data_IF_567446656444
#
_entry.id   IF_567446656444
#
_cell.length_a   1.000
_cell.length_b   1.000
_cell.length_c   1.000
_cell.angle_alpha   90.00
_cell.angle_beta   90.00
_cell.angle_gamma   90.00
#
_symmetry.space_group_name_H-M   'P 1'
#
loop_
_entity.id
_entity.type
_entity.pdbx_description
1 polymer ?
#
# COMPACT_ATOMS: atom_id res chain seq x y z
N UNK A 1 21.25 -5.70 51.50
CA UNK A 1 19.53 -5.72 50.69
C UNK A 1 19.08 -5.27 49.73
N UNK A 2 19.75 -3.84 50.40
CA UNK A 2 19.56 -2.47 49.35
C UNK A 2 19.51 -2.53 47.89
N UNK A 3 20.85 -2.98 47.73
CA UNK A 3 21.55 -2.66 46.09
C UNK A 3 20.91 -3.99 45.35
N UNK A 4 21.12 -4.95 46.12
CA UNK A 4 20.32 -5.85 45.02
C UNK A 4 18.93 -5.48 44.63
N UNK A 5 18.08 -5.05 45.62
CA UNK A 5 16.91 -4.44 44.84
C UNK A 5 16.96 -3.06 43.90
N UNK A 6 17.74 -2.34 43.90
CA UNK A 6 18.19 -1.51 42.95
C UNK A 6 18.36 -1.82 41.84
N UNK A 7 19.19 -2.89 41.58
CA UNK A 7 20.07 -3.45 40.47
C UNK A 7 18.39 -4.59 39.93
N UNK A 8 17.41 -5.28 40.70
CA UNK A 8 16.66 -5.64 40.01
C UNK A 8 15.72 -4.84 39.33
N UNK A 9 15.17 -3.48 39.97
CA UNK A 9 14.08 -2.49 39.53
C UNK A 9 14.89 -1.70 38.03
N UNK A 10 16.30 -1.96 38.35
CA UNK A 10 16.79 -1.20 36.74
C UNK A 10 17.11 -2.10 35.51
N UNK A 11 16.69 -3.29 36.00
CA UNK A 11 16.77 -4.56 35.35
C UNK A 11 15.25 -4.66 34.84
N UNK A 12 14.49 -4.82 35.07
CA UNK A 12 13.17 -4.53 35.02
C UNK A 12 12.42 -3.35 34.34
N UNK A 13 13.66 -1.65 34.72
CA UNK A 13 13.02 -1.18 33.23
C UNK A 13 13.63 -0.89 31.92
N UNK A 14 14.47 -1.62 31.77
CA UNK A 14 15.62 -2.28 30.26
C UNK A 14 14.65 -2.89 30.19
N UNK A 15 14.14 -3.82 30.47
CA UNK A 15 12.90 -4.68 29.76
C UNK A 15 11.81 -4.10 29.12
N UNK A 16 10.97 -2.97 29.76
CA UNK A 16 10.15 -1.81 29.34
C UNK A 16 10.17 -1.21 28.30
N UNK A 17 11.39 -0.75 27.70
CA UNK A 17 11.75 -0.15 26.31
C UNK A 17 12.09 -0.79 25.28
N UNK A 18 11.80 -2.17 25.44
CA UNK A 18 11.84 -3.31 24.04
C UNK A 18 10.39 -3.55 23.74
N UNK A 19 9.23 -2.92 24.32
CA UNK A 19 7.91 -3.26 23.76
C UNK A 19 7.19 -2.72 22.68
N UNK A 20 7.91 -1.62 22.05
CA UNK A 20 7.30 -0.90 21.32
C UNK A 20 8.22 -1.36 20.01
N UNK A 21 7.40 -2.82 19.72
CA UNK A 21 7.51 -2.77 18.20
C UNK A 21 7.02 -1.60 17.16
N UNK A 22 8.13 -0.93 16.44
CA UNK A 22 7.68 0.27 15.67
C UNK A 22 7.73 -1.16 14.42
N UNK A 23 6.65 -0.68 13.75
CA UNK A 23 6.02 -1.18 12.10
C UNK A 23 7.39 -0.90 11.70
N UNK A 24 8.27 -1.72 11.08
CA UNK A 24 9.44 -1.31 10.21
C UNK A 24 8.88 -1.18 8.89
N UNK A 25 8.24 0.07 8.50
CA UNK A 25 7.51 -0.29 7.01
C UNK A 25 8.72 -0.28 6.14
N UNK A 26 8.21 -0.97 5.21
CA UNK A 26 9.28 -1.56 4.23
C UNK A 26 10.21 -0.34 4.18
N UNK A 27 11.76 -0.56 3.93
CA UNK A 27 11.97 0.68 3.51
C UNK A 27 12.25 0.80 2.34
N UNK A 28 12.35 2.00 2.05
CA UNK A 28 12.41 2.39 0.67
C UNK A 28 11.25 3.58 -0.42
N UNK A 29 10.07 2.90 0.15
CA UNK A 29 8.62 3.55 -0.14
C UNK A 29 9.27 5.34 -1.04
N UNK A 30 9.97 5.95 0.01
CA UNK A 30 10.38 7.46 -0.29
C UNK A 30 11.45 7.46 -1.42
N UNK A 31 12.26 6.41 -1.75
CA UNK A 31 13.09 6.40 -2.52
C UNK A 31 13.03 6.22 -3.98
N UNK A 32 12.22 5.51 -3.83
CA UNK A 32 11.03 4.28 -5.23
C UNK A 32 11.37 4.78 -6.23
N UNK A 33 11.89 4.66 -7.27
CA UNK A 33 11.97 5.09 -8.88
C UNK A 33 10.44 4.39 -9.55
N UNK A 34 9.21 5.26 -9.18
CA UNK A 34 7.85 4.86 -9.95
C UNK A 34 8.10 5.14 -11.43
N UNK A 35 8.89 5.53 -11.87
CA UNK A 35 8.54 5.53 -13.32
C UNK A 35 9.74 4.29 -13.68
N UNK A 36 10.51 3.49 -13.43
CA UNK A 36 10.97 2.15 -13.41
C UNK A 36 9.97 1.25 -12.82
N UNK A 37 9.31 1.10 -11.89
CA UNK A 37 7.86 0.48 -11.62
C UNK A 37 7.20 0.61 -12.66
N UNK A 38 6.55 1.76 -13.21
CA UNK A 38 5.63 1.28 -14.58
C UNK A 38 5.98 1.01 -15.29
N UNK A 39 7.60 1.18 -15.99
CA UNK A 39 8.32 0.24 -17.23
C UNK A 39 8.01 -1.39 -16.76
N UNK A 40 8.51 -1.75 -15.20
CA UNK A 40 8.45 -3.51 -14.85
C UNK A 40 7.03 -3.69 -14.98
N UNK A 41 6.46 -3.20 -14.46
CA UNK A 41 4.73 -3.15 -14.36
C UNK A 41 4.05 -3.62 -16.00
N UNK A 42 4.93 -2.87 -16.76
CA UNK A 42 4.05 -3.00 -18.11
C UNK A 42 5.09 -4.04 -19.21
N UNK A 43 6.16 -4.07 -18.36
CA UNK A 43 6.97 -4.79 -20.11
C UNK A 43 7.86 -6.53 -18.98
N UNK A 44 7.45 -6.15 -17.69
CA UNK A 44 8.18 -7.27 -16.99
C UNK A 44 9.60 -6.84 -17.17
N UNK A 45 10.47 -8.23 -16.51
CA UNK A 45 11.86 -7.82 -16.63
C UNK A 45 12.26 -9.30 -16.78
N UNK A 46 13.65 -9.55 -17.28
CA UNK A 46 14.29 -10.65 -17.97
C UNK A 46 13.19 -11.63 -18.09
N UNK A 47 12.53 -11.46 -19.69
CA UNK A 47 11.39 -12.37 -19.98
C UNK A 47 10.53 -12.73 -19.02
N UNK A 48 10.50 -12.69 -17.71
CA UNK A 48 9.19 -12.84 -17.64
C UNK A 48 8.01 -12.30 -17.48
N UNK A 49 6.82 -12.78 -16.81
CA UNK A 49 5.84 -12.10 -17.52
C UNK A 49 5.44 -10.82 -16.44
N UNK A 50 4.85 -10.01 -17.19
CA UNK A 50 4.59 -8.40 -16.57
C UNK A 50 3.87 -8.68 -15.80
N UNK A 51 3.68 -7.76 -14.64
CA UNK A 51 2.23 -7.64 -13.89
C UNK A 51 1.22 -7.13 -14.73
N UNK A 52 1.19 -6.07 -15.55
CA UNK A 52 0.05 -5.77 -16.72
C UNK A 52 -0.54 -6.78 -17.28
N UNK A 53 0.10 -7.83 -17.64
CA UNK A 53 -0.65 -8.95 -18.37
C UNK A 53 -1.33 -9.79 -17.78
N UNK A 54 -1.56 -9.73 -16.12
CA UNK A 54 -2.39 -10.23 -15.20
C UNK A 54 -3.43 -9.20 -14.67
N UNK A 55 -3.06 -8.39 -14.45
CA UNK A 55 -3.91 -6.67 -13.43
C UNK A 55 -4.45 -6.00 -14.60
N UNK A 56 -5.35 -5.43 -14.09
CA UNK A 56 -5.48 -4.43 -14.54
C UNK A 56 -5.35 -3.08 -13.52
N UNK A 57 -4.57 -2.28 -14.72
CA UNK A 57 -4.41 -0.68 -13.92
C UNK A 57 -4.10 0.17 -15.39
N UNK A 58 -5.37 1.32 -15.02
CA UNK A 58 -5.91 2.73 -15.69
C UNK A 58 -4.37 3.05 -16.36
N UNK A 59 -3.55 3.59 -15.32
CA UNK A 59 -2.58 4.61 -15.54
C UNK A 59 -1.51 3.37 -16.44
N UNK A 60 -1.15 2.30 -16.06
CA UNK A 60 -0.22 1.34 -17.16
C UNK A 60 -1.20 0.98 -18.03
N UNK A 61 -2.45 1.65 -18.53
CA UNK A 61 -3.05 0.96 -19.85
C UNK A 61 -3.25 -0.25 -19.98
N UNK A 62 -3.36 -1.41 -18.60
CA UNK A 62 -3.34 -3.00 -18.66
C UNK A 62 -4.81 -3.26 -18.61
N UNK A 63 -4.68 -4.51 -19.66
CA UNK A 63 -6.05 -5.09 -19.29
C UNK A 63 -6.01 -6.85 -19.10
N UNK A 64 -5.00 -7.16 -18.18
CA UNK A 64 -5.15 -8.53 -17.71
C UNK A 64 -6.05 -8.76 -16.81
N UNK A 65 -6.88 -10.11 -17.16
CA UNK A 65 -7.58 -10.34 -16.09
C UNK A 65 -7.67 -11.91 -15.16
N UNK A 66 -6.32 -12.50 -15.37
CA UNK A 66 -6.25 -13.48 -14.25
C UNK A 66 -5.95 -12.93 -12.55
N UNK A 67 -5.53 -11.25 -12.65
CA UNK A 67 -5.62 -11.41 -11.22
C UNK A 67 -6.17 -9.81 -11.40
N UNK A 68 -6.38 -9.21 -9.74
CA UNK A 68 -7.78 -8.78 -9.40
C UNK A 68 -7.24 -6.94 -10.54
N UNK A 69 -8.30 -6.45 -10.81
CA UNK A 69 -8.32 -5.25 -10.90
C UNK A 69 -7.80 -3.84 -10.03
N UNK A 70 -6.72 -3.96 -10.34
CA UNK A 70 -5.87 -3.05 -8.66
C UNK A 70 -6.52 -1.71 -8.42
N UNK A 71 -7.47 -1.10 -9.91
CA UNK A 71 -7.99 0.24 -9.61
C UNK A 71 -9.13 0.33 -8.43
N UNK A 72 -9.96 -1.25 -8.72
CA UNK A 72 -10.81 -2.08 -8.09
C UNK A 72 -10.43 -1.73 -6.32
N UNK A 73 -9.60 -2.47 -6.34
CA UNK A 73 -8.77 -3.10 -5.07
C UNK A 73 -8.84 -1.92 -4.51
N UNK A 74 -7.46 -0.97 -5.04
CA UNK A 74 -7.26 0.14 -3.95
C UNK A 74 -8.16 1.40 -4.12
N UNK A 75 -9.19 1.50 -4.65
CA UNK A 75 -9.79 2.59 -5.07
C UNK A 75 -10.96 3.17 -3.87
N UNK A 76 -11.19 1.46 -3.27
CA UNK A 76 -11.81 1.35 -1.54
C UNK A 76 -11.10 1.83 -0.79
N UNK A 77 -9.73 2.02 -0.64
CA UNK A 77 -8.39 2.29 0.40
C UNK A 77 -8.23 3.56 0.21
N UNK A 78 -8.19 4.33 -0.72
CA UNK A 78 -7.95 5.77 -1.06
C UNK A 78 -9.42 6.79 -0.71
N UNK A 79 -10.79 6.34 -0.37
CA UNK A 79 -11.54 6.88 -0.53
C UNK A 79 -11.78 6.60 1.05
N UNK A 80 -11.08 5.72 2.17
CA UNK A 80 -11.10 5.70 3.73
C UNK A 80 -9.91 5.91 3.96
N UNK A 81 -9.14 7.14 3.04
CA UNK A 81 -8.01 8.01 3.94
C UNK A 81 -6.75 7.42 4.09
N UNK A 82 -6.69 5.76 3.26
CA UNK A 82 -5.62 5.16 3.74
C UNK A 82 -4.19 6.05 2.93
N UNK A 83 -3.16 6.11 3.64
CA UNK A 83 -1.59 6.24 3.20
C UNK A 83 -1.47 5.60 2.11
N UNK A 84 -0.64 6.44 1.29
CA UNK A 84 -0.04 6.09 -0.03
C UNK A 84 1.10 4.33 0.32
N UNK A 85 1.79 4.69 1.46
CA UNK A 85 2.54 3.97 2.00
C UNK A 85 1.76 3.04 2.24
N UNK A 86 0.60 2.80 2.88
CA UNK A 86 -0.10 1.61 3.42
C UNK A 86 -0.37 0.79 2.00
N UNK A 87 -0.62 1.42 0.92
CA UNK A 87 -0.91 0.61 -0.27
C UNK A 87 0.52 -0.32 -0.67
N UNK A 88 1.14 0.74 -0.42
CA UNK A 88 2.55 0.17 -0.84
C UNK A 88 3.38 -0.97 0.08
N UNK A 89 2.98 -0.93 0.90
CA UNK A 89 2.95 -2.35 1.80
C UNK A 89 2.64 -3.08 1.49
N UNK A 90 1.22 -3.24 1.54
CA UNK A 90 0.43 -4.39 0.85
C UNK A 90 0.35 -4.90 -0.51
N UNK A 91 0.95 -4.20 -1.29
CA UNK A 91 1.43 -4.36 -2.62
C UNK A 91 2.44 -4.99 -2.69
N UNK A 92 3.69 -4.18 -2.10
CA UNK A 92 5.32 -5.16 -1.85
C UNK A 92 4.43 -6.39 -1.18
N UNK A 93 4.14 -6.79 0.18
CA UNK A 93 4.08 -7.92 0.41
C UNK A 93 3.19 -9.12 -0.44
N UNK A 94 1.94 -8.67 -1.41
CA UNK A 94 1.79 -9.62 -2.46
C UNK A 94 3.19 -9.85 -3.29
N UNK A 95 3.48 -8.71 -3.93
CA UNK A 95 4.78 -9.26 -4.58
C UNK A 95 5.70 -10.41 -3.69
N UNK A 96 6.25 -10.20 -2.75
CA UNK A 96 7.15 -11.03 -1.95
C UNK A 96 6.45 -12.60 -1.64
N UNK A 97 5.07 -12.54 -1.35
CA UNK A 97 4.50 -13.49 -0.90
C UNK A 97 4.19 -14.56 -2.14
N UNK A 98 3.73 -13.90 -3.38
CA UNK A 98 3.41 -14.80 -4.51
C UNK A 98 2.19 -15.57 -4.02
N UNK A 99 1.10 -14.81 -3.80
CA UNK A 99 -0.28 -16.04 -3.33
C UNK A 99 -0.56 -16.27 -4.67
N UNK A 100 -1.50 -17.61 -4.28
CA UNK A 100 -2.70 -17.85 -5.39
C UNK A 100 -1.85 -18.50 -6.88
N UNK A 101 -2.17 -17.58 -7.58
CA UNK A 101 -1.66 -17.72 -9.15
C UNK A 101 -0.85 -16.90 -9.71
N UNK A 102 -0.86 -15.52 -8.60
CA UNK A 102 0.75 -15.35 -9.04
C UNK A 102 2.08 -15.60 -8.88
N UNK A 103 2.80 -15.44 -9.84
CA UNK A 103 4.50 -16.42 -9.96
C UNK A 103 5.11 -15.86 -8.88
N UNK A 104 5.89 -16.16 -8.62
CA UNK A 104 6.70 -15.67 -7.08
C UNK A 104 8.09 -15.07 -8.46
N UNK A 105 8.87 -13.97 -7.44
CA UNK A 105 10.37 -13.69 -8.18
C UNK A 105 10.04 -12.91 -9.80
N UNK A 106 8.91 -12.63 -9.86
CA UNK A 106 8.87 -11.52 -10.95
C UNK A 106 9.77 -10.22 -10.67
N UNK A 107 9.56 -9.65 -10.10
CA UNK A 107 10.75 -8.52 -9.49
C UNK A 107 11.08 -8.42 -8.19
N UNK A 108 12.06 -8.21 -7.43
CA UNK A 108 12.91 -8.48 -6.49
C UNK A 108 13.16 -7.72 -5.92
N UNK A 109 13.71 -7.08 -4.37
CA UNK A 109 14.87 -5.93 -4.08
C UNK A 109 14.16 -4.61 -4.67
N UNK A 110 15.30 -3.78 -4.79
CA UNK A 110 14.82 -2.69 -5.19
C UNK A 110 13.71 -2.37 -6.34
N UNK A 111 13.76 -3.25 -7.46
CA UNK A 111 12.27 -3.46 -8.92
C UNK A 111 11.06 -3.97 -8.08
N UNK A 112 11.02 -4.52 -6.96
CA UNK A 112 9.52 -4.78 -6.11
C UNK A 112 9.69 -3.33 -5.25
N UNK A 113 10.13 -2.84 -4.72
CA UNK A 113 10.25 -1.54 -4.16
C UNK A 113 9.48 -0.38 -5.26
N UNK A 114 10.02 -0.47 -6.19
CA UNK A 114 9.40 0.49 -7.42
C UNK A 114 8.29 -0.01 -7.88
N UNK A 115 8.13 -1.27 -8.30
CA UNK A 115 6.66 -1.71 -8.29
C UNK A 115 5.63 -0.96 -7.72
N UNK A 116 5.83 -1.74 -6.71
CA UNK A 116 5.26 -1.59 -5.40
C UNK A 116 4.90 -0.01 -4.75
N UNK A 117 5.41 1.21 -5.55
CA UNK A 117 5.38 2.47 -5.24
C UNK A 117 4.81 2.95 -6.33
N UNK A 118 4.82 2.67 -7.38
CA UNK A 118 4.46 3.20 -8.72
C UNK A 118 2.74 2.98 -8.44
N UNK A 119 2.55 0.97 -8.25
CA UNK A 119 0.79 0.94 -8.23
C UNK A 119 -0.04 1.46 -7.03
N UNK A 120 0.84 1.69 -5.83
CA UNK A 120 0.16 2.82 -4.65
C UNK A 120 0.12 4.61 -5.10
N UNK A 121 0.91 4.89 -6.08
CA UNK A 121 0.86 6.13 -6.43
C UNK A 121 -0.65 6.62 -7.35
N UNK A 122 -0.67 5.44 -8.50
CA UNK A 122 -2.22 5.05 -9.17
C UNK A 122 -3.11 4.52 -8.88
N UNK A 123 -2.91 3.62 -8.09
CA UNK A 123 -4.31 2.98 -8.48
C UNK A 123 -5.42 2.86 -7.60
N UNK A 124 -6.18 3.50 -8.10
CA UNK A 124 -7.57 3.36 -8.08
C UNK A 124 -7.75 4.99 -7.21
N UNK A 125 -6.94 6.06 -7.78
CA UNK A 125 -6.88 7.47 -7.78
C UNK A 125 -7.86 8.19 -8.93
N UNK A 126 -8.15 7.35 -9.84
CA UNK A 126 -9.35 7.85 -10.75
C UNK A 126 -10.70 7.19 -10.43
N UNK A 127 -10.83 6.65 -9.24
CA UNK A 127 -12.05 6.22 -8.90
C UNK A 127 -12.79 7.75 -8.17
N UNK A 128 -14.30 8.33 -8.35
CA UNK A 128 -15.01 8.83 -8.11
C UNK A 128 -15.05 9.29 -6.63
N UNK A 129 -14.61 9.98 -5.91
CA UNK A 129 -14.54 9.97 -4.01
C UNK A 129 -12.92 9.93 -3.48
N UNK A 130 -12.27 9.73 -4.35
CA UNK A 130 -10.90 9.54 -4.19
C UNK A 130 -9.73 10.97 -4.50
N UNK A 131 -9.59 11.15 -3.31
CA UNK A 131 -8.43 12.36 -3.43
C UNK A 131 -7.43 12.53 -2.80
N UNK A 132 -6.40 11.97 -4.18
CA UNK A 132 -5.16 12.12 -4.01
C UNK A 132 -4.38 13.11 -2.95
N UNK A 133 -4.90 14.03 -2.76
CA UNK A 133 -3.89 15.14 -1.92
C UNK A 133 -3.93 15.18 -0.11
N UNK A 134 -5.26 13.85 0.23
CA UNK A 134 -5.39 13.37 1.37
C UNK A 134 -6.24 14.34 2.26
N UNK A 135 -7.18 15.23 1.15
CA UNK A 135 -7.96 16.23 2.28
C UNK A 135 -9.04 16.00 1.65
N UNK A 136 -9.92 14.48 3.26
CA UNK A 136 -10.68 14.48 3.47
C UNK A 136 -11.87 15.22 3.55
N UNK A 137 -12.23 16.07 2.05
CA UNK A 137 -13.06 16.84 1.81
C UNK A 137 -14.39 16.83 3.27
N UNK A 138 -14.65 17.70 4.34
CA UNK A 138 -15.23 17.51 5.32
C UNK A 138 -16.87 16.96 4.71
N UNK A 139 -17.32 16.04 5.54
CA UNK A 139 -18.66 15.36 5.20
C UNK A 139 -19.83 16.66 5.10
N UNK A 140 -20.34 16.68 3.87
CA UNK A 140 -21.66 17.38 3.95
C UNK A 140 -22.26 17.25 4.24
N UNK A 141 -22.57 17.62 5.59
CA UNK A 141 -23.92 17.63 6.75
C UNK A 141 -24.75 17.91 5.82
N UNK A 142 -25.79 16.92 5.64
CA UNK A 142 -26.91 16.55 5.40
C UNK A 142 -27.91 18.11 4.80
N UNK A 143 -28.06 17.68 3.56
CA UNK A 143 -29.41 18.89 3.17
C UNK A 143 -30.32 18.28 3.86
N UNK A 144 -30.95 19.06 5.03
CA UNK A 144 -32.52 19.00 5.56
C UNK A 144 -33.44 18.48 4.45
N UNK A 145 -34.06 17.44 4.00
CA UNK A 145 -34.81 17.73 3.21
C UNK A 145 -36.27 17.76 3.86
N UNK A 146 -37.06 18.90 3.04
CA UNK A 146 -38.20 19.66 4.31
C UNK A 146 -39.32 18.16 3.30
N UNK A 147 -39.78 17.49 4.57
CA UNK A 147 -40.96 16.60 3.69
C UNK A 147 -41.95 17.22 4.24
N UNK A 148 -42.61 18.08 3.45
CA UNK A 148 -43.74 19.00 3.06
C UNK A 148 -44.66 17.64 3.06
N UNK A 149 -45.65 17.28 4.06
CA UNK A 149 -46.82 16.19 4.16
C UNK A 149 -47.95 16.79 3.40
N UNK A 150 -49.25 16.67 2.57
CA UNK A 150 -50.16 17.10 2.21
C UNK A 150 -51.33 17.25 3.49
#
# INVERSE_FOLDING_TARGET
>A
MRARLVAVLLAAAALAAAGCGGSEGVSGFEDANRSNGKELFVAGKDGKASCGSCHILADAGTAGTTGPNLDQAFGYACRQGFEEDTVFSVVYGQIDLAQGVMPADLVTGQDAVDVAAYVASVAGKDIEGCDPSGDVGGATTGTTETQTTP
#
